data_IF_547618218732
#
_entry.id   IF_547618218732
#
_cell.length_a   1.000
_cell.length_b   1.000
_cell.length_c   1.000
_cell.angle_alpha   90.00
_cell.angle_beta   90.00
_cell.angle_gamma   90.00
#
_symmetry.space_group_name_H-M   'P 1'
#
loop_
_entity.id
_entity.type
_entity.pdbx_description
1 polymer ?
#
# COMPACT_ATOMS: atom_id res chain seq x y z
N UNK A 1 -4.98 -0.30 17.48
CA UNK A 1 -3.42 -0.14 16.90
C UNK A 1 -2.87 1.35 17.38
N UNK A 2 -1.40 1.65 17.59
CA UNK A 2 -0.26 2.27 17.20
C UNK A 2 -0.35 3.02 16.47
N UNK A 3 -0.49 4.13 15.48
CA UNK A 3 -0.20 4.74 14.45
C UNK A 3 1.36 4.40 14.30
N UNK A 4 1.72 4.41 13.10
CA UNK A 4 3.28 4.37 12.60
C UNK A 4 2.84 6.15 12.48
N UNK A 5 4.27 6.80 12.93
CA UNK A 5 4.70 7.81 12.95
C UNK A 5 6.06 8.10 12.09
N UNK A 6 6.73 7.23 11.47
CA UNK A 6 8.03 7.18 10.83
C UNK A 6 7.76 7.27 9.76
N UNK A 7 8.66 8.53 9.43
CA UNK A 7 8.50 8.93 7.80
C UNK A 7 9.75 8.56 7.26
N UNK A 8 9.04 7.67 6.17
CA UNK A 8 10.30 7.38 4.99
C UNK A 8 10.50 7.96 3.63
N UNK A 9 11.62 8.18 3.15
CA UNK A 9 11.48 8.91 1.49
C UNK A 9 11.83 7.65 0.53
N UNK A 10 10.88 8.02 -0.16
CA UNK A 10 10.58 7.49 -1.72
C UNK A 10 10.00 8.45 -2.82
N UNK A 11 10.34 7.80 -3.83
CA UNK A 11 10.50 8.73 -5.22
C UNK A 11 9.12 8.50 -5.70
N UNK A 12 8.60 9.54 -6.62
CA UNK A 12 7.61 9.22 -7.39
C UNK A 12 7.67 8.82 -8.56
N UNK A 13 6.71 8.47 -9.74
CA UNK A 13 7.25 8.12 -11.00
C UNK A 13 7.71 9.02 -11.62
N UNK A 14 7.71 10.49 -11.51
CA UNK A 14 7.98 11.32 -12.09
C UNK A 14 10.04 11.66 -11.56
N UNK A 15 10.21 10.81 -10.50
CA UNK A 15 11.28 10.82 -10.08
C UNK A 15 11.79 12.00 -8.57
N UNK A 16 10.29 12.09 -8.08
CA UNK A 16 10.64 13.56 -7.34
C UNK A 16 10.99 12.92 -5.94
N UNK A 17 11.54 12.95 -4.89
CA UNK A 17 11.84 12.53 -3.58
C UNK A 17 10.64 13.29 -2.70
N UNK A 18 9.96 12.44 -2.25
CA UNK A 18 8.57 12.80 -1.13
C UNK A 18 8.76 11.99 0.12
N UNK A 19 8.88 12.79 1.77
CA UNK A 19 8.58 12.06 2.50
C UNK A 19 6.77 11.45 2.97
N UNK A 20 6.46 10.75 3.35
CA UNK A 20 5.54 9.75 3.56
C UNK A 20 5.39 9.08 4.33
N UNK A 21 4.66 8.57 5.13
CA UNK A 21 3.91 7.91 6.34
C UNK A 21 3.55 6.64 6.49
N UNK A 22 3.68 5.32 5.71
CA UNK A 22 3.00 4.08 5.73
C UNK A 22 2.47 3.92 6.99
N UNK A 23 1.31 3.22 6.80
CA UNK A 23 0.35 2.82 8.15
C UNK A 23 0.92 2.09 9.12
N UNK A 24 1.64 0.80 8.09
CA UNK A 24 2.55 0.46 9.32
C UNK A 24 3.98 -0.22 8.62
N UNK A 25 4.85 -0.28 9.11
CA UNK A 25 6.05 -1.10 9.05
C UNK A 25 6.55 -2.35 9.48
N UNK A 26 6.36 -3.57 9.28
CA UNK A 26 6.89 -5.10 10.25
C UNK A 26 8.25 -5.49 9.74
N UNK A 27 8.76 -6.72 9.84
CA UNK A 27 9.58 -7.45 9.51
C UNK A 27 8.75 -8.11 8.35
N UNK A 28 7.50 -8.09 8.63
CA UNK A 28 6.51 -8.90 7.16
C UNK A 28 6.30 -7.89 5.79
N UNK A 29 6.26 -6.60 6.08
CA UNK A 29 6.20 -6.03 4.97
C UNK A 29 5.55 -4.65 5.41
N UNK A 30 5.44 -3.55 4.77
CA UNK A 30 4.88 -2.20 4.61
C UNK A 30 3.58 -2.58 4.22
N UNK A 31 2.74 -1.45 5.20
CA UNK A 31 0.92 -1.73 5.02
C UNK A 31 -0.09 -0.53 4.97
N UNK A 32 -0.13 -0.52 3.77
CA UNK A 32 -1.05 0.74 3.70
C UNK A 32 -2.95 0.97 3.63
N UNK A 33 -3.74 1.03 4.26
CA UNK A 33 -4.57 1.28 4.53
C UNK A 33 -5.85 2.12 3.74
N UNK A 34 -6.62 1.81 2.84
CA UNK A 34 -7.46 2.70 2.37
C UNK A 34 -9.33 2.71 1.94
N UNK A 35 -10.00 3.43 2.57
CA UNK A 35 -11.37 3.04 2.64
C UNK A 35 -11.76 4.32 1.77
N UNK A 36 -12.00 3.80 -0.08
CA UNK A 36 -12.04 4.70 -1.00
C UNK A 36 -13.20 3.57 -2.23
N UNK A 37 -13.95 3.94 -2.89
CA UNK A 37 -14.90 3.01 -4.14
C UNK A 37 -13.58 3.08 -5.30
N UNK A 38 -12.59 3.99 -5.57
CA UNK A 38 -11.61 3.99 -6.54
C UNK A 38 -10.55 4.26 -5.87
N UNK A 39 -9.11 3.62 -6.12
CA UNK A 39 -8.38 3.61 -5.77
C UNK A 39 -6.91 3.56 -7.04
N UNK A 40 -5.98 4.69 -7.15
CA UNK A 40 -5.37 4.44 -8.46
C UNK A 40 -3.90 5.20 -7.78
N UNK A 41 -2.93 4.96 -8.83
CA UNK A 41 -1.57 5.06 -7.91
C UNK A 41 -0.83 6.19 -7.75
N UNK A 42 -1.40 6.84 -6.43
CA UNK A 42 -1.17 8.15 -6.25
C UNK A 42 0.32 8.58 -5.81
N UNK A 43 0.59 9.88 -5.78
CA UNK A 43 1.85 9.82 -5.46
C UNK A 43 2.71 9.46 -4.19
N UNK A 44 1.55 9.68 -2.83
CA UNK A 44 2.11 8.86 -2.00
C UNK A 44 1.83 7.34 -1.72
N UNK A 45 1.07 6.64 -2.81
CA UNK A 45 1.57 5.09 -3.04
C UNK A 45 3.02 4.99 -3.70
N UNK A 46 3.08 5.64 -4.72
CA UNK A 46 3.99 5.51 -5.87
C UNK A 46 5.40 5.89 -4.57
N UNK A 47 5.59 6.57 -4.16
CA UNK A 47 6.86 6.76 -3.32
C UNK A 47 6.82 5.44 -1.60
N UNK A 48 5.56 5.30 -1.99
CA UNK A 48 5.83 3.90 -0.11
C UNK A 48 6.01 2.83 -1.05
N UNK A 49 5.38 2.07 -2.48
CA UNK A 49 6.43 0.97 -3.11
C UNK A 49 7.76 1.10 -3.05
N UNK A 50 7.92 2.53 -3.71
CA UNK A 50 9.65 2.81 -4.09
C UNK A 50 10.30 2.60 -3.24
N UNK A 51 9.97 3.02 -1.59
CA UNK A 51 10.88 2.73 -0.39
C UNK A 51 10.57 1.16 -0.40
N UNK A 52 9.31 0.45 -0.69
CA UNK A 52 9.08 -0.94 -0.27
C UNK A 52 10.02 -1.74 -1.34
N UNK A 53 10.73 -1.60 -2.43
CA UNK A 53 11.77 -2.11 -3.52
C UNK A 53 12.78 -2.02 -2.81
N UNK A 54 13.26 -0.59 -2.00
CA UNK A 54 14.48 -0.27 -1.82
C UNK A 54 14.72 -0.98 -0.59
N UNK A 55 13.69 -1.31 0.17
CA UNK A 55 13.91 -1.71 1.03
C UNK A 55 13.94 -3.31 1.16
N UNK A 56 13.39 -3.71 0.32
CA UNK A 56 13.06 -5.55 0.05
C UNK A 56 12.54 -6.26 0.50
N UNK A 57 11.45 -5.21 0.87
CA UNK A 57 10.06 -5.56 1.65
C UNK A 57 8.50 -5.21 0.96
N UNK A 58 7.67 -6.45 1.41
CA UNK A 58 6.39 -6.49 0.01
C UNK A 58 6.05 -5.37 0.85
N UNK A 59 5.14 -4.58 -0.48
CA UNK A 59 3.98 -3.92 -0.01
C UNK A 59 2.73 -4.02 -0.55
N UNK A 60 1.77 -4.48 1.28
CA UNK A 60 0.55 -4.44 1.03
C UNK A 60 -0.47 -3.59 1.09
N UNK A 61 -1.26 -3.78 0.44
CA UNK A 61 -2.37 -2.57 0.55
C UNK A 61 -3.69 -3.03 0.36
N UNK A 62 -4.26 -2.51 1.62
CA UNK A 62 -5.73 -3.39 2.11
C UNK A 62 -6.87 -2.18 2.03
N UNK A 63 -7.62 -3.00 1.53
CA UNK A 63 -8.48 -2.14 1.05
C UNK A 63 -9.97 -2.41 1.87
N UNK A 64 -10.92 -1.48 1.94
CA UNK A 64 -12.51 -1.71 2.11
C UNK A 64 -12.98 -2.52 1.47
N UNK A 65 -14.04 -3.39 2.17
CA UNK A 65 -14.88 -4.37 1.19
C UNK A 65 -16.00 -3.51 0.38
N UNK A 66 -15.95 -1.97 0.74
CA UNK A 66 -17.26 -1.04 -0.50
C UNK A 66 -15.99 -0.52 -1.91
N UNK A 67 -14.48 -0.72 -1.70
CA UNK A 67 -13.69 -0.70 -2.54
C UNK A 67 -14.00 -1.77 -3.90
N UNK A 68 -14.43 -1.31 -5.43
CA UNK A 68 -15.00 -1.54 -6.64
C UNK A 68 -13.77 -1.54 -7.71
N UNK A 69 -12.92 -0.90 -7.27
CA UNK A 69 -11.51 -0.68 -8.28
C UNK A 69 -10.48 -0.36 -7.85
N UNK A 70 -9.45 -0.89 -8.08
CA UNK A 70 -8.04 -0.60 -8.17
C UNK A 70 -7.34 -0.70 -9.24
N UNK A 71 -6.86 0.69 -9.66
CA UNK A 71 -6.05 0.72 -11.14
C UNK A 71 -4.69 -0.44 -11.55
N UNK A 72 -4.62 -0.52 -12.18
CA UNK A 72 -4.22 -1.53 -13.14
C UNK A 72 -2.51 -1.14 -12.72
N UNK A 73 -2.46 0.06 -13.16
CA UNK A 73 -0.96 0.59 -12.92
C UNK A 73 -0.73 0.43 -11.48
N UNK A 74 -1.58 0.25 -10.58
CA UNK A 74 -1.20 0.18 -9.06
C UNK A 74 -1.02 -1.15 -8.83
N UNK A 75 -2.43 -2.02 -9.04
CA UNK A 75 -1.91 -3.88 -9.16
C UNK A 75 -0.88 -3.97 -9.60
N UNK A 76 -0.37 -3.67 -10.36
CA UNK A 76 1.05 -4.07 -11.10
C UNK A 76 2.46 -3.79 -10.12
N UNK A 77 2.18 -2.40 -9.83
CA UNK A 77 3.33 -1.64 -8.77
C UNK A 77 3.50 -2.82 -7.04
N UNK A 78 2.15 -3.25 -6.96
CA UNK A 78 2.23 -4.20 -5.76
C UNK A 78 2.64 -4.98 -5.77
N UNK A 79 2.34 -5.82 -6.69
CA UNK A 79 2.81 -7.38 -6.93
C UNK A 79 4.14 -7.22 -7.47
N UNK A 80 4.75 -6.39 -8.28
CA UNK A 80 6.20 -6.16 -8.20
C UNK A 80 7.03 -6.18 -7.19
N UNK A 81 6.73 -5.98 -6.11
CA UNK A 81 7.20 -5.82 -4.75
C UNK A 81 6.73 -7.05 -4.43
N UNK A 82 5.90 -8.40 -4.62
CA UNK A 82 6.13 -9.45 -3.71
C UNK A 82 4.70 -9.35 -3.05
N UNK A 83 4.42 -7.90 -2.27
CA UNK A 83 3.19 -7.81 -1.82
C UNK A 83 1.70 -7.92 -2.45
N UNK A 84 0.42 -7.79 -1.74
CA UNK A 84 -0.70 -8.12 -1.80
C UNK A 84 -1.60 -6.90 -2.12
N UNK A 85 -2.70 -7.14 -2.45
CA UNK A 85 -4.19 -6.01 -2.26
C UNK A 85 -5.29 -7.59 -1.80
N UNK A 86 -5.77 -6.83 -0.88
CA UNK A 86 -6.68 -7.77 0.12
C UNK A 86 -7.78 -6.37 0.95
N UNK A 87 -8.97 -7.18 0.94
CA UNK A 87 -10.23 -7.08 1.38
C UNK A 87 -9.87 -7.07 2.76
N UNK A 88 -9.92 -6.24 4.18
CA UNK A 88 -10.21 -6.45 5.30
C UNK A 88 -11.43 -5.97 5.54
N UNK A 89 -12.04 -7.50 6.14
CA UNK A 89 -13.41 -7.71 6.58
C UNK A 89 -13.36 -6.93 8.17
N UNK A 90 -14.11 -6.10 8.18
CA UNK A 90 -14.35 -5.37 9.27
C UNK A 90 -14.93 -5.68 10.66
N UNK A 91 -15.83 -6.90 10.19
CA UNK A 91 -16.64 -7.58 11.22
C UNK A 91 -15.92 -8.86 12.06
N UNK A 92 -14.74 -9.09 11.09
CA UNK A 92 -14.04 -10.53 11.37
C UNK A 92 -12.33 -10.61 11.70
N UNK A 93 -12.13 -9.16 11.09
CA UNK A 93 -10.86 -8.96 11.15
C UNK A 93 -9.85 -9.69 10.09
N UNK A 94 -10.58 -10.65 9.24
CA UNK A 94 -10.09 -11.44 7.88
C UNK A 94 -9.40 -10.63 6.73
N UNK A 95 -8.36 -11.07 6.39
CA UNK A 95 -7.43 -10.84 5.31
C UNK A 95 -7.97 -11.32 4.14
N UNK A 96 -8.52 -11.12 3.10
CA UNK A 96 -8.89 -11.65 2.04
C UNK A 96 -8.42 -11.31 0.63
N UNK A 97 -8.12 -12.10 -0.43
CA UNK A 97 -7.55 -11.22 -1.88
C UNK A 97 -8.90 -10.55 -2.35
N UNK A 98 -8.08 -9.22 -3.13
CA UNK A 98 -9.09 -8.34 -3.75
C UNK A 98 -9.46 -8.97 -5.10
N UNK A 99 -8.63 -9.38 -5.94
CA UNK A 99 -8.35 -10.02 -6.93
C UNK A 99 -8.23 -11.47 -7.15
#
# INVERSE_FOLDING_TARGET
>A
MLKNTAKVQGLTRSGKAINVIPDAITDAGIYEFKNRLFISSTRQLQAQINYAVNAGKPFNLVVSPRTQYVSLPLKEAVESTGGTISVLDTATGALTPFF
#
